data_IF_429102159881
#
_entry.id   IF_429102159881
#
_cell.length_a   1.000
_cell.length_b   1.000
_cell.length_c   1.000
_cell.angle_alpha   90.00
_cell.angle_beta   90.00
_cell.angle_gamma   90.00
#
_symmetry.space_group_name_H-M   'P 1'
#
loop_
_entity.id
_entity.type
_entity.pdbx_description
1 polymer ?
#
# COMPACT_ATOMS: atom_id res chain seq x y z
N UNK A 1 3.98 11.14 -15.20
CA UNK A 1 3.34 11.91 -14.40
C UNK A 1 2.85 11.54 -13.76
N UNK A 2 3.42 11.38 -12.13
CA UNK A 2 2.23 11.16 -10.90
C UNK A 2 0.98 11.93 -11.09
N UNK A 3 -0.28 11.17 -11.40
CA UNK A 3 -1.08 11.93 -10.66
C UNK A 3 -2.07 11.34 -9.47
N UNK A 4 -3.22 11.91 -9.09
CA UNK A 4 -3.67 11.30 -7.66
C UNK A 4 -5.15 12.26 -7.96
N UNK A 5 -6.33 11.45 -7.82
CA UNK A 5 -7.29 11.51 -8.41
C UNK A 5 -8.30 11.45 -6.51
N UNK A 6 -9.34 12.42 -5.72
CA UNK A 6 -9.58 11.59 -4.97
C UNK A 6 -11.37 11.21 -5.45
N UNK A 7 -11.72 9.95 -4.92
CA UNK A 7 -12.57 8.84 -5.45
C UNK A 7 -13.90 9.81 -5.05
N UNK A 8 -14.69 10.09 -6.05
CA UNK A 8 -15.55 10.72 -5.87
C UNK A 8 -16.95 9.79 -4.70
N UNK A 9 -17.79 10.14 -3.75
CA UNK A 9 -18.58 9.91 -3.01
C UNK A 9 -19.25 8.68 -3.66
N UNK A 10 -19.97 9.27 -4.71
CA UNK A 10 -20.94 8.15 -5.35
C UNK A 10 -20.33 6.46 -6.07
N UNK A 11 -19.12 6.94 -5.81
CA UNK A 11 -18.38 5.76 -6.77
C UNK A 11 -17.76 4.80 -4.99
N UNK A 12 -17.80 5.62 -4.41
CA UNK A 12 -17.41 4.96 -2.80
C UNK A 12 -19.00 4.06 -1.93
N UNK A 13 -19.39 5.16 -2.21
CA UNK A 13 -21.43 3.95 -1.69
C UNK A 13 -21.21 3.23 -2.94
N UNK A 14 -20.89 2.79 -4.18
CA UNK A 14 -21.16 1.35 -4.89
C UNK A 14 -20.66 0.36 -4.62
N UNK A 15 -20.18 0.35 -2.82
CA UNK A 15 -19.74 -0.91 -2.95
C UNK A 15 -17.67 -0.92 -2.47
N UNK A 16 -17.31 -0.12 -2.53
CA UNK A 16 -15.65 0.29 -2.22
C UNK A 16 -15.32 0.23 -0.68
N UNK A 17 -16.46 1.17 -0.49
CA UNK A 17 -16.08 1.60 0.97
C UNK A 17 -16.55 0.14 1.87
N UNK A 18 -17.77 -0.64 1.52
CA UNK A 18 -18.24 -1.41 2.16
C UNK A 18 -16.60 -2.73 2.29
N UNK A 19 -16.39 -2.85 0.92
CA UNK A 19 -14.83 -3.80 1.00
C UNK A 19 -14.08 -3.42 1.43
N UNK A 20 -13.15 -2.05 1.41
CA UNK A 20 -12.43 -1.67 2.44
C UNK A 20 -12.72 -1.93 3.92
N UNK A 21 -14.05 -1.35 4.49
CA UNK A 21 -14.04 -1.39 6.09
C UNK A 21 -14.30 -3.41 6.09
N UNK A 22 -15.04 -3.84 5.84
CA UNK A 22 -14.24 -5.63 5.35
C UNK A 22 -13.35 -6.34 5.80
N UNK A 23 -12.59 -5.71 4.38
CA UNK A 23 -10.96 -6.13 4.76
C UNK A 23 -10.48 -5.17 6.23
N UNK A 24 -10.63 -4.38 6.15
CA UNK A 24 -10.14 -3.55 8.27
C UNK A 24 -10.47 -4.33 8.86
N UNK A 25 -11.49 -4.85 9.44
CA UNK A 25 -12.21 -5.49 10.62
C UNK A 25 -11.33 -7.10 9.80
N UNK A 26 -11.40 -7.69 9.27
CA UNK A 26 -10.40 -9.47 8.72
C UNK A 26 -9.17 -8.67 9.28
N UNK A 27 -8.66 -7.28 8.94
CA UNK A 27 -7.05 -7.66 9.39
C UNK A 27 -6.98 -7.57 10.83
N UNK A 28 -7.74 -6.42 11.67
CA UNK A 28 -7.57 -6.46 12.70
C UNK A 28 -7.89 -7.81 13.47
N UNK A 29 -8.87 -8.53 13.57
CA UNK A 29 -9.36 -10.07 13.83
C UNK A 29 -8.07 -11.26 13.50
N UNK A 30 -7.86 -10.78 12.52
CA UNK A 30 -6.80 -11.97 11.72
C UNK A 30 -5.28 -11.76 12.40
N UNK A 31 -4.91 -10.44 12.81
CA UNK A 31 -3.43 -10.32 13.05
C UNK A 31 -3.87 -9.52 14.68
N UNK A 32 -4.74 -9.18 15.45
CA UNK A 32 -4.76 -8.86 16.34
C UNK A 32 -5.70 -9.49 17.47
N UNK A 33 -6.49 -10.46 16.74
CA UNK A 33 -7.57 -11.23 17.21
C UNK A 33 -8.33 -9.85 18.06
N UNK A 34 -8.90 -8.96 17.36
CA UNK A 34 -9.33 -7.54 18.22
C UNK A 34 -10.76 -7.19 17.31
N UNK A 35 -11.43 -7.00 17.69
CA UNK A 35 -13.25 -6.48 17.49
C UNK A 35 -13.36 -5.47 17.44
N UNK A 36 -13.16 -4.91 15.57
CA UNK A 36 -13.75 -3.66 15.91
C UNK A 36 -14.77 -2.90 15.95
N UNK A 37 -15.30 -1.79 16.61
CA UNK A 37 -16.28 -1.33 16.67
C UNK A 37 -16.85 -0.22 15.95
N UNK A 38 -15.79 0.64 15.39
CA UNK A 38 -16.51 1.94 14.36
C UNK A 38 -14.98 2.13 13.60
N UNK A 39 -15.27 1.82 12.27
CA UNK A 39 -13.94 2.38 10.95
C UNK A 39 -14.76 4.04 10.56
N UNK A 40 -13.81 4.38 10.36
CA UNK A 40 -13.95 6.34 9.60
C UNK A 40 -12.99 6.40 8.72
N UNK A 41 -13.67 6.18 7.14
CA UNK A 41 -12.83 6.34 5.85
C UNK A 41 -12.49 7.76 6.08
N UNK A 42 -11.02 8.29 5.98
CA UNK A 42 -10.76 9.50 5.64
C UNK A 42 -10.90 9.85 4.40
N UNK A 43 -10.27 9.46 4.05
CA UNK A 43 -9.64 9.67 2.21
C UNK A 43 -9.56 8.40 1.59
N UNK A 44 -9.90 8.14 0.43
CA UNK A 44 -9.57 6.84 -0.70
C UNK A 44 -9.41 7.95 -2.04
N UNK A 45 -8.33 7.39 -2.44
CA UNK A 45 -8.06 8.04 -3.79
C UNK A 45 -7.08 7.47 -4.68
N UNK A 46 -7.21 7.50 -6.33
CA UNK A 46 -6.27 6.76 -7.59
C UNK A 46 -5.50 7.51 -7.56
N UNK A 47 -4.02 6.75 -7.27
CA UNK A 47 -3.19 6.62 -7.74
C UNK A 47 -2.49 6.11 -9.20
N UNK A 48 -2.40 6.88 -10.48
CA UNK A 48 -1.60 6.44 -11.38
C UNK A 48 0.15 7.23 -11.66
N UNK A 49 0.79 6.15 -11.99
CA UNK A 49 2.17 6.43 -12.49
C UNK A 49 2.36 5.68 -13.61
N UNK A 50 3.38 6.55 -14.01
CA UNK A 50 4.08 6.23 -15.59
C UNK A 50 5.76 6.11 -15.00
N UNK A 51 6.60 5.53 -16.25
CA UNK A 51 7.32 5.04 -16.07
C UNK A 51 8.83 6.91 -15.19
N UNK A 52 9.57 6.61 -14.38
CA UNK A 52 10.15 7.31 -13.37
C UNK A 52 9.37 7.50 -12.50
N UNK A 53 8.31 7.56 -12.30
CA UNK A 53 6.93 8.18 -11.01
C UNK A 53 7.20 6.90 -9.57
N UNK A 54 7.35 7.50 -8.73
CA UNK A 54 7.91 6.95 -7.12
C UNK A 54 7.23 7.53 -6.29
N UNK A 55 7.10 6.86 -5.30
CA UNK A 55 6.69 7.32 -3.63
C UNK A 55 7.94 7.20 -2.93
N UNK A 56 8.11 8.07 -2.56
CA UNK A 56 9.64 8.50 -1.59
C UNK A 56 8.97 7.57 -0.22
N UNK A 57 9.94 7.42 0.61
CA UNK A 57 9.95 6.11 2.12
C UNK A 57 8.72 7.24 2.59
N UNK A 58 7.34 7.17 3.39
CA UNK A 58 6.54 7.57 3.90
C UNK A 58 5.48 6.97 4.85
N UNK A 59 4.89 8.22 5.41
CA UNK A 59 3.81 7.82 6.36
C UNK A 59 2.58 7.70 6.02
N UNK A 60 1.34 7.71 6.85
CA UNK A 60 -0.09 7.97 6.48
C UNK A 60 -0.33 8.47 7.60
N UNK A 61 -1.29 9.30 7.72
CA UNK A 61 -2.38 9.89 8.98
C UNK A 61 -3.55 8.62 8.94
N UNK A 62 -3.93 8.33 10.03
CA UNK A 62 -4.58 7.76 10.35
C UNK A 62 -4.30 6.50 11.68
N UNK A 63 -5.10 4.94 11.36
CA UNK A 63 -4.48 4.08 12.40
C UNK A 63 -4.30 3.19 10.91
N UNK A 64 -5.13 2.75 10.45
CA UNK A 64 -4.94 1.82 9.02
C UNK A 64 -4.60 2.78 7.14
N UNK A 65 -4.19 1.89 6.97
CA UNK A 65 -3.57 2.24 5.24
C UNK A 65 -4.18 1.20 4.47
N UNK A 66 -3.70 1.23 3.46
CA UNK A 66 -3.99 0.45 2.54
C UNK A 66 -4.15 0.56 0.76
N UNK A 67 -3.43 -0.09 0.03
CA UNK A 67 -3.40 0.04 -1.57
C UNK A 67 -3.70 -1.25 -2.04
N UNK A 68 -4.34 -1.27 -3.12
CA UNK A 68 -4.95 -2.12 -3.93
C UNK A 68 -4.42 -1.66 -5.76
N UNK A 69 -4.40 -2.66 -6.56
CA UNK A 69 -3.74 -2.17 -7.51
C UNK A 69 -4.48 -2.70 -8.63
N UNK A 70 -5.15 -1.77 -9.57
CA UNK A 70 -6.68 -1.96 -10.67
C UNK A 70 -5.59 -2.15 -11.72
N UNK A 71 -4.35 -1.48 -12.38
CA UNK A 71 -3.49 -2.23 -13.16
C UNK A 71 -2.01 -1.54 -12.98
N UNK A 72 -1.22 -2.82 -13.72
CA UNK A 72 0.09 -2.70 -13.35
C UNK A 72 0.57 -3.10 -15.04
N UNK A 73 1.46 -2.45 -15.34
CA UNK A 73 2.51 -2.46 -16.62
C UNK A 73 3.22 -4.06 -16.96
N UNK A 74 3.74 -4.05 -18.23
CA UNK A 74 4.04 -5.39 -18.60
C UNK A 74 5.44 -5.79 -18.39
N UNK A 75 6.26 -4.23 -18.27
CA UNK A 75 8.01 -3.92 -17.26
C UNK A 75 7.76 -4.42 -15.89
N UNK A 76 6.82 -3.90 -15.38
CA UNK A 76 6.53 -4.59 -13.69
C UNK A 76 6.24 -6.37 -13.86
N UNK A 77 5.23 -6.42 -14.75
CA UNK A 77 4.96 -7.86 -14.67
C UNK A 77 6.24 -8.60 -14.86
N UNK A 78 6.85 -8.44 -15.69
CA UNK A 78 7.88 -9.06 -16.08
C UNK A 78 9.14 -9.00 -15.80
N UNK A 79 9.47 -8.41 -14.97
CA UNK A 79 10.57 -7.47 -13.39
C UNK A 79 10.82 -9.21 -12.79
N UNK A 80 12.68 -9.07 -12.84
CA UNK A 80 13.46 -10.29 -12.52
C UNK A 80 13.22 -9.93 -11.01
N UNK A 81 13.44 -11.20 -10.20
CA UNK A 81 13.14 -11.36 -9.00
C UNK A 81 14.07 -10.13 -7.84
N UNK A 82 15.23 -10.31 -8.67
CA UNK A 82 16.03 -8.91 -8.05
C UNK A 82 15.79 -7.62 -8.32
N UNK A 83 15.31 -7.48 -9.18
CA UNK A 83 14.98 -5.69 -9.31
C UNK A 83 13.44 -5.00 -8.99
N UNK A 84 14.22 -4.02 -8.40
CA UNK A 84 12.96 -3.36 -7.42
C UNK A 84 12.37 -2.43 -8.15
N UNK A 85 12.02 -2.18 -9.40
CA UNK A 85 11.48 -1.64 -10.29
C UNK A 85 10.23 -2.17 -10.00
N UNK A 86 9.41 -0.54 -10.04
CA UNK A 86 7.70 -0.83 -9.91
C UNK A 86 7.27 -1.51 -8.77
N UNK A 87 8.28 -1.90 -7.88
CA UNK A 87 7.47 -2.69 -5.92
C UNK A 87 7.21 -1.67 -5.41
N UNK A 88 6.60 -2.23 -3.98
CA UNK A 88 6.59 -1.66 -3.17
C UNK A 88 7.44 -2.17 -2.05
N UNK A 89 7.80 -0.99 -0.98
CA UNK A 89 8.85 -1.85 0.16
C UNK A 89 7.90 -1.39 0.83
N UNK A 90 8.29 -2.31 2.43
CA UNK A 90 8.02 -1.59 3.83
C UNK A 90 8.73 -1.57 4.57
N UNK A 91 9.13 -1.04 5.63
CA UNK A 91 9.96 -0.59 6.51
C UNK A 91 9.85 -0.97 8.13
N UNK A 92 10.24 -2.07 9.10
CA UNK A 92 10.07 -2.04 10.28
C UNK A 92 10.39 -0.30 11.13
N UNK A 93 11.08 0.55 10.53
CA UNK A 93 11.56 1.82 11.28
C UNK A 93 12.82 1.71 11.54
N UNK A 94 13.72 0.66 12.07
CA UNK A 94 15.07 0.82 11.85
C UNK A 94 15.77 1.17 10.82
N UNK A 95 17.04 2.41 10.99
CA UNK A 95 17.68 2.82 10.05
C UNK A 95 18.96 2.35 10.08
N UNK A 96 19.51 1.69 11.55
CA UNK A 96 20.63 0.87 10.77
C UNK A 96 20.83 -0.44 11.87
N UNK A 97 21.46 -1.70 11.68
CA UNK A 97 21.97 -2.35 12.18
C UNK A 97 23.62 -2.34 12.65
N UNK A 98 23.91 -2.76 13.71
CA UNK A 98 25.27 -2.84 13.87
C UNK A 98 25.80 -3.80 13.11
N UNK A 99 27.17 -3.20 12.40
CA UNK A 99 28.02 -3.94 11.65
C UNK A 99 27.95 -5.87 12.09
N UNK A 100 27.95 -5.98 13.11
CA UNK A 100 28.11 -7.35 13.37
C UNK A 100 26.87 -8.25 13.47
N UNK A 101 25.32 -7.59 13.06
CA UNK A 101 24.17 -8.23 14.03
C UNK A 101 24.00 -9.15 12.87
N UNK A 102 23.19 -10.63 13.77
CA UNK A 102 22.72 -11.79 12.97
C UNK A 102 21.99 -10.81 12.18
N UNK A 103 21.62 -11.51 10.70
CA UNK A 103 20.81 -11.44 9.85
C UNK A 103 19.66 -11.81 10.34
N UNK A 104 19.38 -11.31 11.48
CA UNK A 104 17.89 -12.64 11.88
C UNK A 104 16.74 -11.68 12.12
N UNK A 105 16.52 -10.59 11.40
CA UNK A 105 15.79 -10.03 11.13
C UNK A 105 15.41 -9.04 9.89
N UNK A 106 14.63 -9.20 8.88
CA UNK A 106 15.02 -8.41 8.13
C UNK A 106 13.77 -7.18 7.85
N UNK A 107 14.34 -6.42 8.31
CA UNK A 107 14.10 -5.00 8.38
C UNK A 107 13.22 -4.01 7.05
N UNK A 108 13.18 -4.60 5.98
CA UNK A 108 12.24 -4.48 4.92
C UNK A 108 11.46 -5.88 4.19
N UNK A 109 10.57 -5.37 3.77
CA UNK A 109 9.95 -6.49 3.15
C UNK A 109 9.47 -5.48 2.05
N UNK A 110 9.62 -6.41 0.35
CA UNK A 110 9.51 -6.04 -0.88
C UNK A 110 8.40 -6.71 -1.48
N UNK A 111 7.45 -6.15 -2.12
CA UNK A 111 6.15 -7.13 -2.75
C UNK A 111 6.24 -6.63 -4.37
N UNK A 112 5.85 -7.20 -5.64
CA UNK A 112 5.87 -7.22 -6.31
C UNK A 112 4.25 -7.27 -6.50
N UNK A 113 3.74 -6.22 -7.12
CA UNK A 113 2.16 -6.30 -7.08
C UNK A 113 1.65 -6.87 -8.12
N UNK A 114 0.26 -7.63 -8.19
CA UNK A 114 -0.43 -7.91 -8.89
C UNK A 114 -1.62 -6.81 -9.31
N UNK A 115 -2.89 -7.24 -10.47
CA UNK A 115 -3.87 -6.90 -10.38
C UNK A 115 -4.78 -7.46 -9.71
N UNK A 116 -5.38 -7.10 -8.48
CA UNK A 116 -6.42 -7.61 -7.53
C UNK A 116 -5.56 -7.84 -6.26
N UNK A 117 -4.33 -7.22 -6.32
CA UNK A 117 -3.86 -7.54 -4.69
C UNK A 117 -4.45 -6.60 -4.49
N UNK A 118 -4.43 -6.70 -2.89
CA UNK A 118 -5.01 -5.67 -1.89
C UNK A 118 -4.07 -5.63 -0.68
N UNK A 119 -3.54 -4.83 -0.33
CA UNK A 119 -2.54 -4.69 1.14
C UNK A 119 -3.33 -4.03 2.19
N UNK A 120 -3.41 -3.98 3.27
CA UNK A 120 -3.50 -3.72 4.32
C UNK A 120 -2.59 -3.53 5.30
N UNK A 121 -2.40 -2.27 5.64
CA UNK A 121 -1.11 -1.74 6.74
C UNK A 121 -1.11 -0.78 7.98
N UNK A 122 -0.53 -1.09 9.10
CA UNK A 122 -0.60 0.03 9.97
C UNK A 122 -0.14 1.74 9.37
N UNK A 123 -1.08 2.88 9.60
CA UNK A 123 -0.46 4.01 9.06
C UNK A 123 0.91 4.47 9.01
N UNK A 124 1.19 4.24 10.49
CA UNK A 124 2.49 4.18 10.85
C UNK A 124 3.42 3.29 9.87
N UNK A 125 3.24 2.42 9.89
CA UNK A 125 3.94 1.76 8.26
C UNK A 125 4.91 2.22 7.73
N UNK A 126 6.46 2.52 7.80
CA UNK A 126 6.59 3.39 6.97
C UNK A 126 7.32 2.56 5.27
N UNK A 127 6.62 2.82 4.28
CA UNK A 127 6.52 2.49 2.77
C UNK A 127 7.14 3.72 2.22
N UNK A 128 7.76 2.79 0.77
CA UNK A 128 7.61 3.54 -0.29
C UNK A 128 7.41 3.08 -1.90
N UNK A 129 6.92 3.39 -2.96
CA UNK A 129 7.00 2.54 -3.93
C UNK A 129 8.27 3.18 -5.48
N UNK A 130 8.81 1.93 -5.67
CA UNK A 130 10.20 2.43 -6.73
C UNK A 130 9.61 2.73 -7.97
N UNK A 131 10.13 3.77 -8.48
CA UNK A 131 10.27 3.83 -9.83
C UNK A 131 9.89 2.76 -10.99
N UNK A 132 9.47 2.68 -11.74
CA UNK A 132 9.72 1.48 -13.05
C UNK A 132 10.09 1.79 -14.33
N UNK A 133 10.39 1.64 -15.47
CA UNK A 133 10.66 1.73 -16.98
C UNK A 133 9.79 1.01 -17.48
N UNK A 134 10.07 1.75 -19.11
CA UNK A 134 8.83 1.04 -19.76
C UNK A 134 7.69 1.57 -20.48
N UNK A 135 6.48 1.68 -21.12
CA UNK A 135 5.50 1.70 -20.93
C UNK A 135 4.36 1.44 -20.29
N UNK A 136 3.54 2.12 -19.59
CA UNK A 136 2.04 1.98 -19.31
C UNK A 136 2.16 2.36 -17.99
N UNK A 137 1.23 1.79 -17.52
CA UNK A 137 0.47 2.75 -16.53
C UNK A 137 0.45 1.53 -15.41
N UNK A 138 1.15 2.13 -14.00
CA UNK A 138 0.71 1.47 -12.87
C UNK A 138 -0.50 2.32 -11.72
N UNK A 139 -1.23 1.78 -11.95
CA UNK A 139 -2.96 2.50 -11.13
C UNK A 139 -3.12 1.93 -9.76
N UNK A 140 -3.56 2.14 -9.42
CA UNK A 140 -4.01 1.87 -7.86
C UNK A 140 -4.71 2.36 -7.02
N UNK A 141 -5.41 2.32 -6.05
CA UNK A 141 -6.35 2.84 -5.08
C UNK A 141 -5.46 2.88 -3.99
N UNK A 142 -5.43 3.72 -3.69
CA UNK A 142 -5.22 3.92 -1.51
C UNK A 142 -6.51 4.49 -1.09
N UNK A 143 -6.25 3.89 0.62
CA UNK A 143 -7.20 4.84 1.63
C UNK A 143 -6.34 5.15 2.80
N UNK A 144 -6.77 6.05 3.05
CA UNK A 144 -6.85 6.18 4.98
C UNK A 144 -8.04 6.14 5.82
N UNK A 145 -7.74 5.32 6.68
CA UNK A 145 -8.90 5.25 7.97
C UNK A 145 -8.57 5.80 9.44
N UNK A 146 -9.49 5.53 10.51
CA UNK A 146 -9.64 5.66 11.77
C UNK A 146 -10.19 4.39 12.07
N UNK A 147 -9.79 4.12 13.27
CA UNK A 147 -10.61 2.64 13.47
C UNK A 147 -10.66 2.95 15.13
N UNK A 148 -11.73 2.88 15.63
CA UNK A 148 -12.53 2.49 17.28
C UNK A 148 -12.47 0.93 17.42
N UNK A 149 -11.41 0.43 18.00
CA UNK A 149 -11.01 -1.04 18.53
C UNK A 149 -11.53 -1.45 20.00
#
# INVERSE_FOLDING_TARGET
MKQQFRVPQKVLKSGIENVIKKSIKDYYKQTLNIKVKKIRIDKVWIVSQYAGDFNPPHLHRGNISGVGYLEIPLSIKNNKEKDLAGLISFFDGRVSLPRNSPPLVKHRETFKPKVGDFYIFPAFLMHEVHPFRGEGERRCFSFNAFVDA
#
